data_IF_416860884071
#
_entry.id   IF_416860884071
#
_cell.length_a   1.000
_cell.length_b   1.000
_cell.length_c   1.000
_cell.angle_alpha   90.00
_cell.angle_beta   90.00
_cell.angle_gamma   90.00
#
_symmetry.space_group_name_H-M   'P 1'
#
loop_
_entity.id
_entity.type
_entity.pdbx_description
1 polymer ?
#
# COMPACT_ATOMS: atom_id res chain seq x y z
N UNK A 1 16.54 -46.23 21.29
CA UNK A 1 17.14 -45.02 20.76
C UNK A 1 16.34 -43.98 20.47
N UNK A 2 14.79 -44.04 20.10
CA UNK A 2 14.00 -43.16 19.35
C UNK A 2 13.67 -42.27 20.62
N UNK A 3 13.54 -42.59 22.33
CA UNK A 3 13.36 -42.06 23.57
C UNK A 3 14.64 -41.12 23.66
N UNK A 4 15.58 -40.64 23.10
CA UNK A 4 16.50 -39.55 23.46
C UNK A 4 16.23 -38.26 22.60
N UNK A 5 15.35 -38.57 21.43
CA UNK A 5 15.15 -37.27 20.70
C UNK A 5 14.02 -37.03 21.27
N UNK A 6 12.70 -37.31 21.62
CA UNK A 6 11.49 -36.88 22.21
C UNK A 6 11.62 -35.64 23.34
N UNK A 7 13.03 -35.97 24.07
CA UNK A 7 13.60 -35.26 25.40
C UNK A 7 13.76 -33.95 25.32
N UNK A 8 14.21 -33.97 23.95
CA UNK A 8 15.54 -32.51 23.56
C UNK A 8 14.41 -31.28 22.96
N UNK A 9 12.86 -31.56 22.56
CA UNK A 9 12.28 -30.67 22.42
C UNK A 9 11.06 -29.75 23.19
N UNK A 10 11.99 -28.70 23.56
CA UNK A 10 11.48 -27.54 24.58
C UNK A 10 10.17 -27.12 23.71
N UNK A 11 9.25 -26.55 25.04
CA UNK A 11 8.12 -25.62 24.82
C UNK A 11 9.23 -24.24 24.28
N UNK A 12 8.36 -24.02 23.09
CA UNK A 12 9.07 -22.28 22.63
C UNK A 12 10.10 -22.73 21.34
N UNK A 13 10.36 -24.58 21.30
CA UNK A 13 11.47 -24.22 20.38
C UNK A 13 10.48 -24.02 19.10
N UNK A 14 11.44 -24.07 17.71
CA UNK A 14 11.11 -23.78 16.43
C UNK A 14 11.33 -24.81 15.57
N UNK A 15 10.38 -25.50 14.89
CA UNK A 15 10.54 -26.77 13.87
C UNK A 15 10.06 -26.29 12.35
N UNK A 16 10.94 -26.94 11.99
CA UNK A 16 10.51 -26.99 10.34
C UNK A 16 10.07 -28.12 9.90
N UNK A 17 8.54 -28.64 9.37
CA UNK A 17 7.87 -29.05 9.31
C UNK A 17 8.38 -29.74 7.54
N UNK A 18 8.24 -30.70 7.00
CA UNK A 18 9.15 -31.27 5.48
C UNK A 18 8.11 -32.55 5.28
N UNK A 19 8.27 -33.14 4.19
CA UNK A 19 8.37 -33.96 3.41
C UNK A 19 9.64 -34.26 2.61
N UNK A 20 10.49 -34.83 2.92
CA UNK A 20 11.67 -35.07 1.92
C UNK A 20 12.47 -33.61 1.93
N UNK A 21 12.43 -33.17 0.68
CA UNK A 21 13.46 -31.74 0.23
C UNK A 21 12.36 -30.80 0.30
N UNK A 22 11.03 -30.89 0.62
CA UNK A 22 9.90 -29.74 0.57
C UNK A 22 9.71 -29.59 1.86
N UNK A 23 9.75 -28.19 2.17
CA UNK A 23 9.46 -27.71 3.25
C UNK A 23 8.07 -27.28 3.18
N UNK A 24 7.04 -27.48 4.51
CA UNK A 24 5.74 -27.76 4.40
C UNK A 24 5.44 -26.44 5.75
N UNK A 25 5.74 -26.85 6.44
CA UNK A 25 5.69 -25.34 7.48
C UNK A 25 6.60 -25.11 8.48
N UNK A 26 6.49 -23.73 9.21
CA UNK A 26 7.20 -23.46 10.63
C UNK A 26 6.86 -23.54 11.96
N UNK A 27 6.76 -24.24 12.25
CA UNK A 27 6.00 -24.62 14.09
C UNK A 27 6.75 -24.07 15.11
N UNK A 28 6.16 -23.99 15.89
CA UNK A 28 6.11 -23.55 17.45
C UNK A 28 5.75 -24.63 18.25
N UNK A 29 6.63 -25.50 19.14
CA UNK A 29 6.12 -26.47 20.19
C UNK A 29 5.12 -25.18 21.34
N UNK A 30 4.47 -26.01 21.41
CA UNK A 30 3.21 -25.07 22.61
C UNK A 30 2.70 -25.93 23.35
N UNK A 31 3.61 -26.45 24.88
CA UNK A 31 3.33 -27.33 25.92
C UNK A 31 4.13 -28.65 25.28
N UNK A 32 4.00 -29.26 27.20
CA UNK A 32 4.63 -30.73 26.80
C UNK A 32 3.85 -31.92 26.11
N UNK A 33 4.50 -33.42 25.76
CA UNK A 33 4.18 -34.25 25.49
C UNK A 33 2.14 -34.54 26.09
N UNK A 34 1.68 -35.10 25.42
CA UNK A 34 0.57 -35.68 25.63
C UNK A 34 0.16 -37.15 25.06
N UNK A 35 -0.83 -37.74 25.29
CA UNK A 35 -0.95 -39.20 24.80
C UNK A 35 -2.45 -38.49 24.49
N UNK A 36 -2.72 -39.16 23.17
CA UNK A 36 -4.34 -39.65 22.72
C UNK A 36 -4.52 -40.93 22.13
N UNK A 37 -4.93 -41.52 22.67
CA UNK A 37 -5.84 -42.90 21.91
C UNK A 37 -6.33 -42.86 20.31
N UNK A 38 -7.20 -42.26 19.92
CA UNK A 38 -7.39 -41.76 18.48
C UNK A 38 -5.94 -41.45 17.97
N UNK A 39 -5.47 -40.71 18.04
CA UNK A 39 -4.61 -40.36 17.47
C UNK A 39 -3.13 -41.50 17.49
N UNK A 40 -3.21 -41.73 18.60
CA UNK A 40 -2.36 -43.21 18.60
C UNK A 40 -2.71 -44.21 17.62
N UNK A 41 -3.82 -44.71 17.59
CA UNK A 41 -4.65 -45.98 16.26
C UNK A 41 -4.25 -44.96 14.96
N UNK A 42 -4.97 -44.01 15.05
CA UNK A 42 -4.40 -43.26 13.75
C UNK A 42 -3.10 -43.40 13.08
N UNK A 43 -2.41 -42.99 13.83
CA UNK A 43 -0.76 -42.20 13.20
C UNK A 43 0.54 -43.57 14.38
N UNK A 44 0.26 -44.72 14.88
CA UNK A 44 0.64 -45.41 15.43
C UNK A 44 2.04 -44.88 16.19
N UNK A 45 1.67 -43.57 17.19
CA UNK A 45 2.48 -42.92 17.97
C UNK A 45 2.12 -43.15 19.46
N UNK A 46 2.71 -42.94 20.17
CA UNK A 46 2.30 -42.79 21.65
C UNK A 46 2.40 -41.33 21.66
N UNK A 47 3.22 -40.29 21.63
CA UNK A 47 3.86 -39.14 21.94
C UNK A 47 3.66 -38.07 20.98
N UNK A 48 2.16 -37.11 21.34
CA UNK A 48 2.10 -35.91 20.93
C UNK A 48 2.43 -34.75 21.38
N UNK A 49 2.70 -33.56 20.80
CA UNK A 49 2.70 -32.23 20.94
C UNK A 49 2.31 -31.19 20.31
N UNK A 50 1.68 -30.45 20.94
CA UNK A 50 0.96 -29.47 20.13
C UNK A 50 2.03 -28.01 19.69
N UNK A 51 1.55 -27.90 18.42
CA UNK A 51 1.86 -26.90 17.53
C UNK A 51 1.34 -25.60 17.42
N UNK A 52 1.79 -24.97 17.18
CA UNK A 52 1.60 -23.67 16.38
C UNK A 52 1.96 -23.06 15.11
N UNK A 53 1.61 -23.15 14.00
CA UNK A 53 1.70 -23.37 13.03
C UNK A 53 2.13 -21.88 12.91
N UNK A 54 3.32 -21.56 12.32
CA UNK A 54 3.93 -19.74 12.41
C UNK A 54 3.79 -19.06 10.77
N UNK A 55 4.15 -20.06 9.69
CA UNK A 55 3.83 -20.21 8.42
C UNK A 55 3.76 -21.23 7.89
N UNK A 56 2.86 -21.45 6.66
CA UNK A 56 2.72 -22.68 5.89
C UNK A 56 4.08 -21.73 4.08
N UNK A 57 4.67 -22.87 3.61
CA UNK A 57 5.77 -23.10 2.97
C UNK A 57 5.31 -22.58 1.54
N UNK A 58 4.29 -22.25 1.24
CA UNK A 58 3.58 -21.61 0.20
C UNK A 58 4.19 -19.79 0.30
N UNK A 59 4.32 -19.13 2.09
CA UNK A 59 4.54 -17.96 1.74
C UNK A 59 6.16 -17.27 1.79
N UNK A 60 7.30 -18.52 1.28
CA UNK A 60 8.80 -18.50 1.30
C UNK A 60 9.28 -19.45 0.18
N UNK A 61 10.55 -18.86 -0.38
CA UNK A 61 11.44 -19.92 -0.91
C UNK A 61 11.67 -21.52 -0.60
N UNK A 62 11.42 -22.24 -1.23
CA UNK A 62 12.22 -23.66 -0.71
C UNK A 62 13.41 -23.77 -0.42
N UNK A 63 13.66 -24.88 0.05
CA UNK A 63 15.53 -25.04 0.54
C UNK A 63 15.78 -26.09 -1.20
N UNK A 64 17.37 -25.49 -1.16
CA UNK A 64 17.71 -26.49 -1.71
C UNK A 64 18.16 -27.50 -1.84
N UNK A 65 17.87 -28.51 -3.08
CA UNK A 65 18.15 -29.89 -2.88
C UNK A 65 19.47 -29.73 -1.85
N UNK A 66 19.05 -31.21 -1.31
CA UNK A 66 20.27 -31.83 -0.30
C UNK A 66 20.45 -30.94 0.88
N UNK A 67 20.08 -29.59 0.82
CA UNK A 67 20.30 -29.15 2.21
C UNK A 67 19.85 -29.91 3.76
N UNK A 68 18.87 -30.51 3.59
CA UNK A 68 18.21 -31.85 4.71
C UNK A 68 18.69 -32.88 4.55
N UNK A 69 19.38 -33.73 5.58
CA UNK A 69 19.47 -34.48 5.26
C UNK A 69 17.77 -35.70 5.56
N UNK A 70 18.13 -37.13 5.26
CA UNK A 70 16.57 -37.83 5.18
C UNK A 70 16.72 -38.50 7.14
N UNK A 71 15.59 -38.51 7.14
CA UNK A 71 15.40 -38.51 8.83
C UNK A 71 14.07 -37.93 9.47
N UNK A 72 13.68 -38.59 10.58
CA UNK A 72 12.57 -38.40 10.70
C UNK A 72 12.85 -36.56 11.95
N UNK A 73 13.42 -36.84 12.40
CA UNK A 73 14.10 -35.51 13.41
C UNK A 73 15.54 -35.28 13.71
N UNK A 74 15.82 -34.55 13.19
CA UNK A 74 17.25 -33.57 13.55
C UNK A 74 17.56 -32.33 14.05
N UNK A 75 18.01 -32.15 15.17
CA UNK A 75 18.16 -30.73 15.47
C UNK A 75 19.45 -30.21 14.43
N UNK A 76 19.33 -28.47 14.34
CA UNK A 76 20.00 -27.88 13.65
C UNK A 76 21.38 -26.99 14.30
N UNK A 77 22.50 -27.17 14.46
CA UNK A 77 23.43 -26.58 15.01
C UNK A 77 23.36 -25.48 14.79
N UNK A 78 23.73 -24.28 15.32
CA UNK A 78 24.06 -22.73 15.08
C UNK A 78 25.35 -22.64 14.38
N UNK A 79 25.00 -21.97 13.18
CA UNK A 79 26.08 -20.91 11.88
C UNK A 79 25.91 -22.46 11.04
N UNK A 80 25.17 -23.72 10.72
CA UNK A 80 24.55 -24.29 9.81
C UNK A 80 23.91 -24.04 8.76
N UNK A 81 23.83 -24.12 7.25
CA UNK A 81 22.69 -23.94 6.20
C UNK A 81 21.49 -23.75 6.83
N UNK A 82 21.22 -25.37 7.53
CA UNK A 82 19.82 -25.69 7.68
C UNK A 82 19.22 -24.63 9.05
N UNK A 83 20.22 -24.05 10.11
CA UNK A 83 19.89 -23.30 11.13
C UNK A 83 19.39 -21.67 10.41
N UNK A 84 20.71 -21.47 9.43
CA UNK A 84 20.63 -20.28 8.48
C UNK A 84 19.35 -20.28 8.12
N UNK A 85 19.06 -21.01 7.16
CA UNK A 85 17.30 -21.21 6.37
C UNK A 85 16.46 -21.09 7.49
N UNK A 86 16.07 -21.86 8.52
CA UNK A 86 15.32 -21.66 9.47
C UNK A 86 14.64 -19.94 10.29
N UNK A 87 15.91 -19.77 10.62
CA UNK A 87 15.75 -18.02 10.90
C UNK A 87 15.76 -17.29 10.17
N UNK A 88 15.91 -16.75 8.77
CA UNK A 88 16.23 -16.44 7.33
C UNK A 88 14.60 -16.56 7.17
N UNK A 89 13.84 -17.70 7.29
CA UNK A 89 12.09 -17.77 7.32
C UNK A 89 11.87 -17.15 8.36
N UNK A 90 12.40 -17.24 9.86
CA UNK A 90 11.41 -16.80 10.97
C UNK A 90 11.54 -15.30 10.68
N UNK A 91 12.78 -14.51 9.78
CA UNK A 91 13.05 -12.97 10.28
C UNK A 91 12.06 -12.57 9.09
N UNK A 92 11.88 -13.37 7.93
CA UNK A 92 11.14 -13.06 6.82
C UNK A 92 9.50 -12.86 7.58
N UNK A 93 9.25 -13.85 7.83
CA UNK A 93 7.55 -13.43 8.90
C UNK A 93 7.18 -12.59 9.84
N UNK A 94 8.41 -12.11 10.62
CA UNK A 94 8.41 -11.30 11.15
C UNK A 94 8.46 -10.00 10.72
N UNK A 95 9.58 -9.60 9.78
CA UNK A 95 9.35 -8.60 8.83
C UNK A 95 8.13 -8.15 8.02
N UNK A 96 7.68 -9.79 6.96
CA UNK A 96 6.69 -9.31 6.58
C UNK A 96 5.25 -8.75 7.76
N UNK A 97 4.92 -9.74 8.82
CA UNK A 97 4.25 -9.28 9.70
C UNK A 97 4.08 -7.82 10.40
N UNK A 98 5.25 -7.50 10.75
CA UNK A 98 5.55 -6.04 11.10
C UNK A 98 4.95 -4.91 9.61
N UNK A 99 5.90 -5.05 8.47
CA UNK A 99 5.53 -4.28 7.21
C UNK A 99 3.99 -4.43 6.97
N UNK A 100 2.95 -5.13 7.47
CA UNK A 100 1.48 -5.73 6.49
C UNK A 100 0.68 -5.22 7.85
N UNK A 101 1.28 -4.79 9.51
CA UNK A 101 0.81 -4.63 10.42
C UNK A 101 0.37 -2.95 10.43
N UNK A 102 1.71 -2.36 10.14
CA UNK A 102 1.66 -1.48 9.60
C UNK A 102 1.01 -0.35 7.99
N UNK A 103 1.13 -1.73 7.02
CA UNK A 103 0.63 -0.88 5.73
C UNK A 103 -1.03 -0.66 6.38
N UNK A 104 -2.01 -2.16 6.96
CA UNK A 104 -3.18 -1.95 7.61
C UNK A 104 -3.88 -0.24 8.14
N UNK A 105 -2.72 -0.61 9.24
CA UNK A 105 -2.54 0.71 10.51
C UNK A 105 -3.08 2.08 9.64
N UNK A 106 -1.62 2.22 8.33
CA UNK A 106 -1.52 3.29 7.37
C UNK A 106 -2.82 3.48 6.44
N UNK A 107 -2.95 2.20 6.13
CA UNK A 107 -4.61 2.48 5.53
C UNK A 107 -5.97 3.12 6.03
N UNK A 108 -5.98 2.61 7.56
CA UNK A 108 -7.03 2.71 8.43
C UNK A 108 -6.81 4.57 8.67
N UNK A 109 -5.52 4.70 9.23
CA UNK A 109 -5.21 6.13 9.70
C UNK A 109 -4.66 7.27 9.19
N UNK A 110 -4.29 6.50 7.82
CA UNK A 110 -3.61 7.35 6.96
C UNK A 110 -1.99 8.18 6.95
N UNK A 111 -1.83 8.06 8.72
CA UNK A 111 -0.89 8.98 9.20
C UNK A 111 -0.24 7.86 10.09
N UNK A 112 0.95 7.47 9.96
CA UNK A 112 1.89 6.88 10.99
C UNK A 112 3.48 7.30 11.16
N UNK A 113 3.34 7.31 12.60
CA UNK A 113 5.27 7.56 13.05
C UNK A 113 5.61 6.50 13.37
N UNK A 114 6.81 5.96 12.96
CA UNK A 114 7.87 4.95 13.49
C UNK A 114 8.72 5.57 14.21
N UNK A 115 8.28 4.97 15.37
CA UNK A 115 9.44 5.74 16.77
C UNK A 115 10.52 4.96 17.51
N UNK A 116 12.28 5.39 17.38
CA UNK A 116 12.60 3.91 18.26
C UNK A 116 14.06 4.92 18.44
N UNK A 117 14.87 4.53 19.30
CA UNK A 117 16.38 4.34 19.19
C UNK A 117 16.72 4.69 17.78
N UNK A 118 18.00 5.43 17.69
CA UNK A 118 18.87 5.78 16.73
C UNK A 118 19.56 4.13 16.09
N UNK A 119 19.27 3.92 15.04
CA UNK A 119 19.88 2.61 14.24
C UNK A 119 18.90 1.04 14.21
N UNK A 120 17.60 1.18 15.33
CA UNK A 120 15.97 0.65 14.64
C UNK A 120 15.95 0.28 13.69
N UNK A 121 16.52 0.61 12.34
CA UNK A 121 15.97 0.29 11.33
C UNK A 121 14.68 1.29 10.81
N UNK A 122 14.27 2.46 11.18
CA UNK A 122 13.33 3.08 10.81
C UNK A 122 13.39 3.57 9.38
N UNK A 123 14.11 4.23 9.02
CA UNK A 123 14.55 4.33 7.81
C UNK A 123 14.12 3.33 6.41
N UNK A 124 14.78 2.13 6.52
CA UNK A 124 14.95 0.68 6.40
C UNK A 124 13.37 0.53 6.01
N UNK A 125 12.40 0.23 7.18
CA UNK A 125 11.13 0.04 7.17
C UNK A 125 10.31 0.93 6.32
N UNK A 126 10.64 2.13 6.17
CA UNK A 126 9.53 3.24 5.29
C UNK A 126 9.31 2.34 3.93
N UNK A 127 10.41 2.07 3.20
CA UNK A 127 10.04 1.68 1.53
C UNK A 127 9.49 0.74 2.27
N UNK A 128 9.61 -0.56 2.67
CA UNK A 128 8.82 -1.42 2.50
C UNK A 128 7.67 -1.48 2.74
N UNK A 129 7.58 -0.82 3.73
CA UNK A 129 5.82 -0.31 4.07
C UNK A 129 5.14 0.76 2.99
N UNK A 130 5.95 1.51 2.69
CA UNK A 130 5.60 2.53 1.63
C UNK A 130 5.35 1.35 0.12
N UNK A 131 6.18 0.42 -0.55
CA UNK A 131 5.53 -0.14 -1.20
C UNK A 131 4.20 -0.97 -0.66
N UNK A 132 4.26 -1.98 0.15
CA UNK A 132 2.88 -2.50 0.60
C UNK A 132 2.01 -1.51 0.96
N UNK A 133 1.97 -0.51 1.49
CA UNK A 133 0.81 0.29 1.22
C UNK A 133 0.09 0.52 -0.39
N UNK A 134 1.35 0.58 -1.43
CA UNK A 134 1.01 1.28 -2.26
C UNK A 134 0.67 -0.70 -3.20
N UNK A 135 0.45 -1.14 -2.56
CA UNK A 135 -0.22 -2.61 -3.04
C UNK A 135 0.77 -3.15 -4.24
N UNK A 136 2.12 -2.60 -4.19
CA UNK A 136 3.37 -3.59 -4.94
C UNK A 136 3.64 -5.26 -4.51
N UNK A 137 3.02 -5.78 -5.47
CA UNK A 137 3.56 -7.19 -4.75
C UNK A 137 4.59 -8.33 -5.99
N UNK A 138 5.08 -7.20 -6.82
CA UNK A 138 6.56 -7.92 -7.58
C UNK A 138 7.42 -7.72 -7.22
N UNK A 139 7.67 -7.61 -5.81
CA UNK A 139 9.09 -7.14 -5.22
C UNK A 139 8.60 -8.01 -3.58
N UNK A 140 9.85 -8.84 -3.49
CA UNK A 140 10.05 -9.42 -2.46
C UNK A 140 10.81 -8.53 -1.51
N UNK A 141 9.35 -8.11 -0.45
CA UNK A 141 9.51 -7.09 0.80
C UNK A 141 10.79 -7.26 1.52
N UNK A 142 11.05 -8.16 1.79
CA UNK A 142 12.18 -8.77 2.68
C UNK A 142 13.99 -8.53 1.91
N UNK A 143 13.55 -8.92 0.30
CA UNK A 143 14.79 -8.14 -0.45
C UNK A 143 14.87 -6.89 -0.50
N UNK A 144 16.25 -6.31 0.79
CA UNK A 144 16.34 -4.57 0.82
C UNK A 144 17.25 -4.11 -0.74
N UNK A 145 17.61 -4.98 -1.50
CA UNK A 145 17.80 -4.83 -3.07
C UNK A 145 16.95 -4.13 -3.59
N UNK A 146 15.91 -5.56 -3.82
CA UNK A 146 14.81 -5.05 -4.82
C UNK A 146 13.64 -3.95 -4.57
N UNK A 147 13.63 -3.88 -3.56
CA UNK A 147 12.95 -2.92 -2.13
C UNK A 147 13.44 -1.34 -2.26
N UNK A 148 14.78 -1.55 -2.39
CA UNK A 148 14.82 -0.26 -2.90
C UNK A 148 15.46 0.23 -4.04
N UNK A 149 15.41 -0.63 -5.08
CA UNK A 149 15.27 -0.68 -6.34
C UNK A 149 13.61 0.09 -6.50
N UNK A 150 13.13 -0.76 -6.68
CA UNK A 150 11.43 -0.75 -6.39
C UNK A 150 10.85 1.27 -6.22
N UNK A 151 11.73 1.28 -4.49
CA UNK A 151 11.30 2.56 -4.38
C UNK A 151 12.18 3.65 -5.39
N UNK A 152 13.12 3.96 -5.24
CA UNK A 152 13.53 4.93 -6.58
C UNK A 152 13.07 4.28 -7.65
N UNK A 153 12.67 3.93 -8.29
CA UNK A 153 11.90 4.02 -9.80
C UNK A 153 10.85 4.57 -9.70
N UNK A 154 9.91 4.55 -7.96
CA UNK A 154 8.72 5.57 -7.42
C UNK A 154 8.88 6.66 -6.89
N UNK A 155 9.94 7.29 -7.09
CA UNK A 155 10.29 8.75 -6.25
C UNK A 155 10.06 9.87 -7.25
N UNK A 156 9.64 10.32 -6.58
CA UNK A 156 8.53 12.08 -7.11
C UNK A 156 7.08 11.27 -7.90
N UNK A 157 7.12 10.35 -8.15
CA UNK A 157 5.82 10.08 -8.78
C UNK A 157 4.95 9.47 -8.07
N UNK A 158 4.98 7.95 -6.93
CA UNK A 158 4.09 7.56 -6.11
C UNK A 158 4.57 7.57 -4.78
N UNK A 159 6.25 8.09 -4.85
CA UNK A 159 6.88 8.15 -3.02
C UNK A 159 7.66 9.61 -2.64
N UNK A 160 7.05 9.76 -1.92
CA UNK A 160 8.30 11.14 -1.97
C UNK A 160 8.78 11.49 -0.86
N UNK A 161 9.59 12.07 -1.08
CA UNK A 161 10.62 12.09 0.58
C UNK A 161 11.13 13.77 1.06
N UNK A 162 11.11 13.58 2.43
CA UNK A 162 11.73 14.26 3.57
C UNK A 162 12.54 14.48 4.21
N UNK A 163 13.45 15.18 4.78
CA UNK A 163 13.64 15.34 6.14
C UNK A 163 13.73 16.46 6.65
N UNK A 164 12.72 16.57 7.60
CA UNK A 164 12.56 17.91 8.68
C UNK A 164 13.45 18.01 9.72
N UNK A 165 14.05 19.89 9.28
CA UNK A 165 15.05 20.58 9.87
C UNK A 165 14.79 21.51 10.44
N UNK A 166 15.77 22.33 11.11
CA UNK A 166 15.04 23.21 11.83
C UNK A 166 14.99 24.48 11.24
N UNK A 167 15.52 24.57 9.79
CA UNK A 167 15.26 25.60 8.62
C UNK A 167 14.00 25.65 8.05
N UNK A 168 13.64 23.76 7.74
CA UNK A 168 12.59 23.88 6.72
C UNK A 168 11.51 24.82 7.75
N UNK A 169 10.23 25.21 6.53
CA UNK A 169 9.38 25.95 6.76
C UNK A 169 7.66 25.55 6.00
N UNK A 170 6.98 26.62 5.96
CA UNK A 170 5.71 26.66 5.56
C UNK A 170 5.92 26.28 3.46
N UNK A 171 6.83 27.37 3.08
CA UNK A 171 7.09 28.01 1.95
C UNK A 171 8.07 26.88 1.22
N UNK A 172 8.61 25.91 1.86
CA UNK A 172 9.33 24.92 1.32
C UNK A 172 8.59 23.24 1.56
N UNK A 173 7.43 23.47 2.52
CA UNK A 173 6.86 22.23 2.34
C UNK A 173 5.58 22.39 1.57
N UNK A 174 4.74 23.10 1.42
CA UNK A 174 3.43 23.60 1.31
C UNK A 174 4.37 24.14 -0.30
N UNK A 175 4.38 25.33 -0.43
CA UNK A 175 4.19 26.34 -1.26
C UNK A 175 4.89 27.64 -0.60
N UNK A 176 5.71 28.25 -1.75
CA UNK A 176 6.16 29.49 -1.45
C UNK A 176 6.45 30.29 -2.95
N UNK A 177 6.97 31.61 -2.44
CA UNK A 177 7.08 32.41 -3.63
C UNK A 177 8.32 32.30 -4.27
N UNK A 178 8.78 31.99 -5.50
CA UNK A 178 9.86 31.59 -5.72
C UNK A 178 10.44 32.63 -7.24
N UNK A 179 11.57 33.04 -6.82
CA UNK A 179 11.76 34.43 -7.93
C UNK A 179 12.30 33.14 -9.59
N UNK A 180 11.57 33.64 -10.42
CA UNK A 180 11.71 33.70 -11.70
C UNK A 180 12.10 34.52 -13.08
N UNK A 181 13.26 34.19 -13.72
CA UNK A 181 14.03 35.49 -14.19
C UNK A 181 13.55 35.20 -15.71
N UNK A 182 12.69 36.25 -15.85
CA UNK A 182 12.02 36.36 -17.23
C UNK A 182 13.00 36.77 -18.27
N UNK A 183 13.56 36.35 -19.10
CA UNK A 183 13.70 36.36 -20.75
C UNK A 183 13.35 37.22 -21.48
N UNK A 184 13.69 37.54 -22.67
CA UNK A 184 13.22 38.22 -23.83
C UNK A 184 13.69 36.96 -24.78
N UNK A 185 13.11 37.18 -26.06
CA UNK A 185 13.10 36.61 -26.92
C UNK A 185 14.72 36.63 -27.82
N UNK A 186 15.30 36.91 -27.27
CA UNK A 186 16.89 36.78 -27.40
C UNK A 186 17.58 36.32 -26.32
N UNK A 187 17.05 35.75 -25.07
CA UNK A 187 17.45 34.68 -24.04
C UNK A 187 18.05 35.79 -23.16
N UNK A 188 17.89 37.29 -23.57
CA UNK A 188 18.21 38.57 -22.24
C UNK A 188 17.45 38.98 -20.96
N UNK A 189 17.65 38.43 -19.85
CA UNK A 189 17.00 38.65 -19.23
C UNK A 189 16.82 40.38 -18.50
N UNK A 190 14.87 40.52 -18.78
CA UNK A 190 14.36 41.71 -18.35
C UNK A 190 13.49 41.96 -17.35
N UNK A 191 14.02 41.35 -16.27
CA UNK A 191 12.70 41.18 -15.18
C UNK A 191 13.10 39.64 -13.78
N UNK A 192 12.63 40.17 -12.71
CA UNK A 192 12.53 39.09 -11.98
C UNK A 192 11.11 38.95 -11.51
N UNK A 193 10.60 38.01 -11.76
CA UNK A 193 8.66 37.69 -10.88
C UNK A 193 9.05 36.59 -10.22
N UNK A 194 7.81 37.09 -9.27
CA UNK A 194 8.01 35.90 -8.13
C UNK A 194 6.03 34.79 -8.20
N UNK A 195 6.55 33.71 -8.36
CA UNK A 195 5.23 33.23 -8.66
C UNK A 195 5.56 31.82 -7.25
N UNK A 196 4.14 31.37 -7.06
CA UNK A 196 3.82 30.22 -6.01
C UNK A 196 4.77 29.73 -6.39
N UNK A 197 5.40 28.44 -5.73
CA UNK A 197 5.64 27.03 -6.25
C UNK A 197 5.60 26.07 -5.54
N UNK A 198 5.07 25.06 -6.11
CA UNK A 198 4.44 24.05 -4.47
C UNK A 198 5.81 23.53 -4.29
N UNK A 199 5.55 22.96 -2.61
CA UNK A 199 6.64 22.01 -2.26
C UNK A 199 6.51 20.95 -2.21
N UNK A 200 6.99 20.03 -1.23
CA UNK A 200 6.88 18.67 -1.79
C UNK A 200 5.64 17.92 -0.70
N UNK A 201 4.82 18.84 -0.23
CA UNK A 201 3.44 18.43 0.42
C UNK A 201 2.39 18.43 -0.70
N UNK A 202 2.36 19.70 -1.10
CA UNK A 202 2.02 19.96 -2.58
C UNK A 202 1.70 18.88 -3.64
N UNK A 203 2.88 18.93 -3.77
CA UNK A 203 3.28 18.27 -4.99
C UNK A 203 2.73 16.07 -4.55
N UNK A 204 3.04 16.02 -3.70
CA UNK A 204 2.64 14.99 -3.29
C UNK A 204 1.10 15.01 -3.09
N UNK A 205 0.45 15.60 -3.11
CA UNK A 205 -1.12 15.90 -2.62
C UNK A 205 -1.25 15.55 -4.01
N UNK A 206 -0.90 16.85 -5.28
CA UNK A 206 -1.04 16.79 -6.77
C UNK A 206 -0.95 15.76 -7.23
N UNK A 207 -0.12 14.87 -7.00
CA UNK A 207 0.57 13.25 -7.63
C UNK A 207 -0.94 12.79 -7.11
N UNK A 208 -1.61 12.31 -6.00
CA UNK A 208 -2.91 11.66 -6.01
C UNK A 208 -3.52 11.89 -6.69
N UNK A 209 -3.33 12.83 -7.37
CA UNK A 209 -4.52 13.60 -8.33
C UNK A 209 -4.03 13.43 -10.03
N UNK A 210 -3.99 12.43 -10.68
CA UNK A 210 -3.36 12.07 -11.52
C UNK A 210 -4.38 13.03 -12.86
N UNK A 211 -3.37 14.02 -13.44
CA UNK A 211 -4.18 14.83 -14.90
C UNK A 211 -5.18 14.86 -15.16
N UNK A 212 -5.99 16.05 -14.95
CA UNK A 212 -7.21 16.27 -14.95
C UNK A 212 -8.50 15.22 -14.51
N UNK A 213 -8.50 15.66 -13.20
CA UNK A 213 -9.96 14.78 -12.44
C UNK A 213 -10.99 15.09 -13.11
N UNK A 214 -11.25 14.68 -14.04
CA UNK A 214 -12.93 14.52 -14.21
C UNK A 214 -13.64 13.29 -13.04
N UNK A 215 -13.99 13.77 -12.04
CA UNK A 215 -14.63 12.53 -11.42
C UNK A 215 -15.17 11.62 -12.45
N UNK A 216 -14.94 10.14 -11.51
CA UNK A 216 -15.55 9.01 -12.79
C UNK A 216 -16.91 9.23 -13.20
N UNK A 217 -18.05 10.01 -12.27
CA UNK A 217 -19.10 10.80 -12.97
C UNK A 217 -19.08 11.87 -13.81
N UNK A 218 -18.14 13.08 -14.04
CA UNK A 218 -17.74 13.24 -15.23
C UNK A 218 -17.08 12.79 -16.69
N UNK A 219 -16.38 11.83 -15.89
CA UNK A 219 -16.01 10.66 -17.20
C UNK A 219 -16.89 10.29 -17.90
N UNK A 220 -18.25 9.71 -17.22
CA UNK A 220 -19.19 9.23 -17.75
C UNK A 220 -19.83 10.18 -18.38
N UNK A 221 -20.30 11.23 -18.21
CA UNK A 221 -20.81 11.98 -19.02
C UNK A 221 -20.38 12.55 -20.03
N UNK A 222 -18.94 13.02 -19.73
CA UNK A 222 -18.28 12.77 -21.33
C UNK A 222 -18.36 11.52 -21.90
N UNK A 223 -18.37 10.49 -22.06
CA UNK A 223 -18.34 9.30 -22.45
C UNK A 223 -19.53 8.70 -22.98
N UNK A 224 -20.60 9.52 -22.62
CA UNK A 224 -21.82 9.73 -22.86
C UNK A 224 -22.19 10.43 -24.10
N UNK A 225 -21.59 11.84 -23.89
CA UNK A 225 -21.10 12.26 -25.38
C UNK A 225 -20.76 11.77 -26.69
N UNK A 226 -19.49 11.08 -26.34
CA UNK A 226 -18.80 10.40 -27.45
C UNK A 226 -20.23 9.14 -27.78
N UNK A 227 -20.41 8.50 -26.90
CA UNK A 227 -21.34 7.68 -27.61
C UNK A 227 -23.25 8.08 -28.02
N UNK A 228 -22.91 9.41 -28.43
CA UNK A 228 -24.71 10.12 -28.43
C UNK A 228 -25.25 9.34 -29.60
N UNK A 229 -26.30 9.06 -29.94
CA UNK A 229 -26.88 8.16 -31.23
C UNK A 229 -26.28 6.76 -31.38
N UNK A 230 -26.98 5.92 -32.13
CA UNK A 230 -26.85 4.84 -32.65
C UNK A 230 -25.97 4.87 -33.83
N UNK A 231 -25.37 5.71 -34.23
CA UNK A 231 -24.06 5.82 -35.40
C UNK A 231 -23.40 6.23 -34.27
N UNK A 232 -22.98 6.67 -33.05
CA UNK A 232 -21.86 6.59 -32.77
C UNK A 232 -21.67 5.53 -31.62
N UNK A 233 -22.26 4.25 -32.01
CA UNK A 233 -22.68 3.28 -30.79
C UNK A 233 -21.09 2.77 -30.84
N UNK A 234 -19.99 2.50 -29.59
CA UNK A 234 -18.97 1.87 -29.25
C UNK A 234 -18.83 0.19 -29.07
N UNK A 235 -17.98 -0.22 -29.20
CA UNK A 235 -18.07 -1.90 -28.58
C UNK A 235 -16.97 -1.90 -27.73
N UNK A 236 -17.68 -2.28 -26.61
CA UNK A 236 -16.94 -2.57 -25.14
C UNK A 236 -16.59 -4.11 -24.77
N UNK A 237 -15.78 -4.47 -24.41
CA UNK A 237 -15.66 -6.17 -24.16
C UNK A 237 -16.30 -6.27 -22.87
N UNK A 238 -16.84 -7.36 -22.86
CA UNK A 238 -17.59 -7.86 -21.63
C UNK A 238 -16.88 -8.33 -20.08
N UNK A 239 -16.78 -8.14 -18.80
CA UNK A 239 -15.75 -8.50 -17.96
C UNK A 239 -15.25 -9.73 -18.10
N UNK A 240 -15.74 -10.74 -18.28
CA UNK A 240 -15.18 -12.11 -19.12
C UNK A 240 -14.39 -12.16 -20.11
N UNK A 241 -14.11 -11.29 -20.84
CA UNK A 241 -13.11 -11.11 -21.99
C UNK A 241 -13.68 -11.74 -23.25
N UNK A 242 -14.98 -13.01 -23.43
CA UNK A 242 -15.05 -14.14 -23.90
C UNK A 242 -16.49 -12.98 -25.14
N UNK A 243 -16.62 -12.19 -25.03
CA UNK A 243 -17.88 -11.54 -26.28
C UNK A 243 -17.81 -9.83 -25.92
N UNK A 244 -18.92 -9.04 -26.66
CA UNK A 244 -18.69 -7.66 -26.54
C UNK A 244 -19.90 -7.39 -26.53
N UNK A 245 -20.20 -5.92 -25.73
CA UNK A 245 -21.43 -5.08 -26.12
C UNK A 245 -21.27 -3.93 -26.85
N UNK A 246 -21.89 -3.52 -27.93
CA UNK A 246 -22.17 -2.07 -28.14
C UNK A 246 -23.35 -0.99 -27.43
N UNK A 247 -22.74 0.18 -27.14
CA UNK A 247 -23.38 0.52 -26.11
C UNK A 247 -23.52 2.24 -26.89
N UNK A 248 -24.80 2.75 -26.80
CA UNK A 248 -24.90 4.04 -27.53
C UNK A 248 -25.88 5.28 -25.90
N UNK A 249 -26.21 5.93 -26.54
CA UNK A 249 -27.12 6.32 -25.56
C UNK A 249 -28.17 7.66 -26.37
N UNK A 250 -29.27 7.87 -26.00
CA UNK A 250 -30.14 9.04 -26.96
C UNK A 250 -29.86 9.23 -26.01
N UNK A 251 -29.59 11.04 -26.29
CA UNK A 251 -29.47 12.24 -25.67
C UNK A 251 -31.08 12.64 -25.00
N UNK A 252 -31.36 12.76 -24.06
CA UNK A 252 -32.49 12.88 -22.75
C UNK A 252 -32.88 11.90 -22.24
N UNK A 253 -32.48 10.45 -22.61
CA UNK A 253 -32.31 9.61 -22.10
C UNK A 253 -31.98 8.91 -20.78
N UNK A 254 -32.71 8.60 -19.51
CA UNK A 254 -32.16 8.24 -18.37
C UNK A 254 -31.62 6.62 -18.41
N UNK A 255 -31.07 6.33 -19.08
CA UNK A 255 -30.61 5.01 -19.68
C UNK A 255 -29.91 4.61 -21.31
N UNK A 256 -28.78 4.18 -20.55
CA UNK A 256 -27.89 3.62 -21.88
C UNK A 256 -28.22 2.41 -22.81
N UNK A 257 -28.09 2.70 -23.88
CA UNK A 257 -28.56 1.50 -24.48
C UNK A 257 -27.35 0.24 -24.78
N UNK A 258 -27.79 -1.02 -24.37
CA UNK A 258 -26.65 -1.94 -24.90
C UNK A 258 -27.39 -2.96 -25.45
N UNK A 259 -26.11 -4.11 -25.93
CA UNK A 259 -26.70 -5.05 -26.98
C UNK A 259 -25.85 -5.63 -26.65
N UNK A 260 -25.77 -7.44 -26.69
CA UNK A 260 -24.08 -8.10 -26.54
C UNK A 260 -23.80 -8.42 -28.01
N UNK A 261 -23.30 -8.42 -28.72
CA UNK A 261 -22.26 -8.45 -30.18
C UNK A 261 -23.46 -9.89 -30.87
N UNK A 262 -23.02 -10.86 -29.67
CA UNK A 262 -23.70 -12.47 -29.94
C UNK A 262 -25.34 -12.72 -30.62
N UNK A 263 -25.99 -11.36 -30.37
CA UNK A 263 -27.38 -11.19 -30.22
C UNK A 263 -27.71 -11.54 -31.32
N UNK A 264 -28.55 -12.32 -32.12
CA UNK A 264 -29.14 -13.05 -33.11
C UNK A 264 -30.29 -11.91 -33.68
N UNK A 265 -30.50 -11.66 -32.46
CA UNK A 265 -32.56 -10.79 -32.71
C UNK A 265 -31.97 -9.72 -34.08
N UNK A 266 -32.98 -9.91 -34.71
CA UNK A 266 -33.05 -9.17 -36.25
C UNK A 266 -34.25 -8.00 -35.78
N UNK A 267 -34.24 -7.48 -34.45
CA UNK A 267 -35.33 -6.45 -34.33
C UNK A 267 -35.03 -5.10 -34.37
N UNK A 268 -35.46 -3.74 -34.41
CA UNK A 268 -35.22 -3.04 -35.42
C UNK A 268 -34.18 -2.12 -34.44
N UNK A 269 -33.48 -1.50 -35.17
CA UNK A 269 -31.93 -0.70 -34.77
C UNK A 269 -32.24 0.33 -33.56
N UNK A 270 -33.42 0.87 -32.96
CA UNK A 270 -33.84 1.40 -32.18
C UNK A 270 -34.46 0.60 -30.37
N UNK A 271 -34.43 -0.92 -30.88
CA UNK A 271 -34.72 -1.36 -29.99
C UNK A 271 -33.50 -1.92 -28.76
N UNK A 272 -33.97 -1.20 -27.11
CA UNK A 272 -32.87 -1.22 -26.45
C UNK A 272 -32.74 -2.46 -25.63
N UNK A 273 -32.60 -3.90 -25.92
CA UNK A 273 -32.58 -5.07 -25.01
C UNK A 273 -32.07 -5.30 -23.87
N UNK A 274 -30.88 -4.34 -23.41
CA UNK A 274 -30.40 -4.09 -21.81
C UNK A 274 -29.76 -2.90 -21.25
N UNK A 275 -31.45 -2.01 -20.94
CA UNK A 275 -30.98 -0.55 -20.83
C UNK A 275 -30.42 -0.37 -19.38
N UNK A 276 -29.50 0.31 -19.53
CA UNK A 276 -28.51 0.74 -18.46
C UNK A 276 -28.84 2.15 -17.38
N UNK A 277 -28.95 2.15 -16.58
CA UNK A 277 -29.86 3.53 -15.87
C UNK A 277 -28.57 4.35 -15.49
N UNK A 278 -28.71 5.20 -16.03
CA UNK A 278 -27.52 6.41 -15.73
C UNK A 278 -26.91 6.69 -14.47
N UNK A 279 -27.68 7.14 -13.87
CA UNK A 279 -27.63 7.64 -12.01
C UNK A 279 -27.57 6.37 -10.94
N UNK A 280 -27.93 4.99 -11.39
CA UNK A 280 -27.18 3.61 -10.97
C UNK A 280 -26.25 3.30 -11.53
N UNK A 281 -25.66 3.31 -12.69
CA UNK A 281 -24.41 3.57 -13.25
C UNK A 281 -23.65 4.22 -12.86
N UNK A 282 -23.70 5.41 -12.22
CA UNK A 282 -22.76 6.15 -11.63
C UNK A 282 -22.63 6.02 -10.03
N UNK A 283 -23.61 5.94 -9.36
CA UNK A 283 -23.71 5.69 -8.09
C UNK A 283 -22.97 3.84 -7.36
N UNK A 284 -23.22 2.86 -8.97
CA UNK A 284 -21.98 1.87 -8.96
C UNK A 284 -20.95 2.34 -9.02
N UNK A 285 -20.37 3.14 -10.26
CA UNK A 285 -18.82 3.84 -10.10
C UNK A 285 -18.38 4.26 -8.72
N UNK A 286 -19.31 4.92 -7.92
CA UNK A 286 -19.03 5.35 -6.68
C UNK A 286 -18.51 4.60 -5.52
N UNK A 287 -18.81 3.18 -5.87
CA UNK A 287 -18.54 2.05 -5.22
C UNK A 287 -20.23 2.17 -4.33
N UNK A 288 -20.99 3.02 -4.47
CA UNK A 288 -22.10 2.89 -3.77
C UNK A 288 -22.99 1.28 -3.95
N UNK A 289 -23.37 0.77 -3.09
CA UNK A 289 -24.39 -0.53 -4.14
C UNK A 289 -25.18 0.04 -3.99
N UNK A 290 -25.58 -0.45 -5.67
CA UNK A 290 -26.86 -0.44 -5.74
C UNK A 290 -27.31 -1.13 -7.13
N UNK A 291 -28.50 -2.34 -6.79
CA UNK A 291 -28.74 -3.13 -7.65
C UNK A 291 -29.39 -2.75 -8.83
N UNK A 292 -28.63 -2.92 -9.70
CA UNK A 292 -28.94 -2.87 -11.32
C UNK A 292 -29.69 -4.02 -11.94
N UNK A 293 -30.42 -4.43 -12.67
CA UNK A 293 -31.13 -5.14 -13.56
C UNK A 293 -29.83 -6.05 -14.42
N UNK A 294 -28.59 -5.19 -14.87
CA UNK A 294 -27.78 -5.45 -16.02
C UNK A 294 -26.95 -5.18 -15.19
N UNK A 295 -26.18 -5.16 -14.03
CA UNK A 295 -24.94 -5.03 -13.03
C UNK A 295 -23.63 -5.46 -13.52
N UNK A 296 -23.73 -6.61 -14.69
CA UNK A 296 -22.79 -7.22 -14.99
C UNK A 296 -21.96 -6.14 -16.15
N UNK A 297 -23.11 -5.62 -17.25
CA UNK A 297 -23.21 -4.66 -18.35
C UNK A 297 -22.56 -3.65 -17.98
N UNK A 298 -23.33 -3.04 -16.85
CA UNK A 298 -22.85 -1.55 -15.89
C UNK A 298 -21.60 -1.76 -15.37
N UNK A 299 -21.18 -2.79 -14.90
CA UNK A 299 -19.61 -2.85 -14.62
C UNK A 299 -18.66 -2.96 -16.02
N UNK A 300 -19.04 -3.24 -17.08
CA UNK A 300 -18.28 -3.92 -18.31
C UNK A 300 -18.11 -2.18 -18.78
N UNK A 301 -19.21 -1.42 -18.68
CA UNK A 301 -19.29 0.17 -19.03
C UNK A 301 -18.62 1.45 -18.35
N UNK A 302 -18.38 0.88 -16.81
CA UNK A 302 -17.40 1.34 -15.67
C UNK A 302 -16.18 1.43 -16.22
N UNK A 303 -15.69 0.04 -16.27
CA UNK A 303 -14.00 -0.57 -16.77
C UNK A 303 -13.78 0.24 -18.21
N UNK A 304 -14.54 0.28 -18.96
CA UNK A 304 -14.83 0.59 -20.68
C UNK A 304 -14.28 2.18 -20.30
N UNK A 305 -14.45 2.79 -19.55
CA UNK A 305 -15.13 4.15 -19.20
C UNK A 305 -13.43 4.84 -18.71
N UNK A 306 -13.61 4.40 -17.44
CA UNK A 306 -11.69 3.81 -16.99
C UNK A 306 -11.00 3.83 -17.45
N UNK A 307 -10.88 2.85 -18.69
CA UNK A 307 -9.84 1.96 -19.23
C UNK A 307 -9.71 3.66 -20.36
N UNK A 308 -10.57 4.43 -21.09
CA UNK A 308 -10.53 5.48 -21.76
C UNK A 308 -9.98 6.51 -21.49
N UNK A 309 -10.82 6.75 -20.39
CA UNK A 309 -10.12 7.98 -19.30
C UNK A 309 -8.85 8.06 -18.66
N UNK A 310 -8.75 6.87 -19.02
CA UNK A 310 -7.60 6.91 -17.66
C UNK A 310 -7.75 6.93 -16.32
N UNK A 311 -9.45 6.88 -16.17
CA UNK A 311 -9.96 7.70 -15.27
C UNK A 311 -9.34 6.43 -13.78
N UNK A 312 -8.40 7.14 -13.59
CA UNK A 312 -7.69 6.55 -12.46
C UNK A 312 -8.06 6.24 -11.02
N UNK A 313 -8.31 4.63 -10.91
CA UNK A 313 -8.55 4.30 -9.67
C UNK A 313 -7.37 5.48 -8.83
N UNK A 314 -7.43 6.21 -7.91
CA UNK A 314 -6.99 7.53 -7.03
C UNK A 314 -5.79 6.85 -6.76
N UNK A 315 -4.62 7.23 -7.15
CA UNK A 315 -3.53 6.92 -7.06
C UNK A 315 -3.28 7.13 -5.86
N UNK A 316 -2.87 6.21 -5.60
CA UNK A 316 -2.09 6.40 -3.57
C UNK A 316 -0.70 6.58 -3.75
N UNK A 317 -0.61 7.87 -2.83
CA UNK A 317 0.88 8.19 -2.82
C UNK A 317 1.30 7.86 -1.69
N UNK A 318 2.84 7.93 -1.10
CA UNK A 318 3.24 8.02 -0.16
C UNK A 318 4.05 9.08 -0.13
N UNK A 319 4.00 10.02 1.22
CA UNK A 319 4.96 10.94 1.83
C UNK A 319 5.51 10.07 2.71
N UNK A 320 7.14 10.25 2.81
CA UNK A 320 7.92 10.03 4.38
C UNK A 320 8.58 11.07 4.51
N UNK A 321 8.66 11.35 5.89
CA UNK A 321 9.21 12.36 6.39
C UNK A 321 9.45 11.85 7.29
N UNK A 322 11.14 11.88 7.09
CA UNK A 322 12.26 11.90 7.75
C UNK A 322 12.70 12.46 8.92
N UNK A 323 13.43 11.82 10.23
CA UNK A 323 13.33 12.87 11.69
C UNK A 323 11.93 14.14 11.71
N UNK A 324 11.00 13.36 11.34
CA UNK A 324 10.05 14.68 11.51
C UNK A 324 10.05 15.66 12.88
N UNK A 325 10.38 14.97 14.16
CA UNK A 325 10.39 16.52 15.70
C UNK A 325 11.53 17.04 15.51
N UNK A 326 12.28 17.05 14.08
CA UNK A 326 13.56 18.40 14.13
C UNK A 326 13.00 19.70 13.60
N UNK A 327 11.95 19.70 13.01
CA UNK A 327 11.15 20.96 12.51
C UNK A 327 10.12 20.87 13.03
N UNK A 328 9.65 22.59 13.09
CA UNK A 328 8.54 22.86 14.09
C UNK A 328 7.11 22.86 13.15
N UNK A 329 6.90 21.60 13.61
CA UNK A 329 5.89 20.97 13.01
C UNK A 329 4.65 22.32 12.64
N UNK A 330 3.81 22.74 13.65
CA UNK A 330 3.20 23.68 14.01
C UNK A 330 3.48 24.85 12.92
N UNK A 331 4.55 25.28 12.22
CA UNK A 331 4.65 26.33 11.32
C UNK A 331 5.17 25.45 9.68
N UNK A 332 5.73 24.22 9.98
CA UNK A 332 5.67 23.69 8.68
C UNK A 332 4.33 23.37 7.93
N UNK A 333 3.46 22.98 8.76
CA UNK A 333 1.87 22.56 8.21
C UNK A 333 1.20 23.55 8.01
N UNK A 334 1.40 24.88 9.28
CA UNK A 334 0.32 26.07 9.29
C UNK A 334 -0.81 25.13 9.54
N UNK A 335 -2.04 25.72 8.84
CA UNK A 335 -3.51 25.42 8.82
C UNK A 335 -3.81 23.78 8.40
N UNK A 336 -2.54 23.43 7.38
CA UNK A 336 -3.16 22.53 7.01
C UNK A 336 -2.61 21.23 7.94
N UNK A 337 -2.53 21.64 8.74
CA UNK A 337 -2.26 20.46 10.22
C UNK A 337 -3.21 19.10 10.05
N UNK A 338 -4.45 19.68 10.22
CA UNK A 338 -6.04 19.75 10.29
C UNK A 338 -6.69 18.97 9.67
N UNK A 339 -6.21 19.42 8.14
CA UNK A 339 -6.21 18.71 7.09
C UNK A 339 -5.70 17.01 7.23
N UNK A 340 -5.05 16.89 8.20
CA UNK A 340 -4.54 15.20 8.32
C UNK A 340 -5.23 14.25 8.88
N UNK A 341 -6.22 14.80 9.14
CA UNK A 341 -7.17 13.98 10.05
C UNK A 341 -8.30 13.50 8.88
N UNK A 342 -8.49 12.08 8.91
CA UNK A 342 -9.20 11.09 8.33
C UNK A 342 -10.46 11.27 7.62
N UNK A 343 -11.21 11.97 8.58
CA UNK A 343 -12.26 12.23 8.27
C UNK A 343 -13.09 14.42 7.79
N UNK A 344 -11.58 14.85 7.21
CA UNK A 344 -11.48 16.41 7.02
C UNK A 344 -10.55 16.00 5.60
N UNK A 345 -10.50 14.92 5.32
CA UNK A 345 -10.06 14.48 3.97
C UNK A 345 -10.93 14.50 2.54
N UNK A 346 -10.18 14.55 1.53
CA UNK A 346 -11.38 15.36 0.43
C UNK A 346 -12.58 14.45 0.18
N UNK A 347 -12.05 13.13 0.49
CA UNK A 347 -13.30 12.09 0.23
C UNK A 347 -13.79 11.50 1.84
N UNK A 348 -13.35 12.10 3.32
CA UNK A 348 -13.62 11.69 4.58
C UNK A 348 -15.50 12.36 4.63
N UNK A 349 -15.65 12.37 5.81
CA UNK A 349 -17.02 12.48 6.25
C UNK A 349 -17.28 14.27 6.00
N UNK A 350 -16.48 14.72 6.81
CA UNK A 350 -16.42 16.34 7.02
C UNK A 350 -15.68 16.80 6.19
N UNK A 351 -15.18 16.82 4.49
CA UNK A 351 -14.04 17.21 4.45
C UNK A 351 -13.85 18.73 4.65
N UNK A 352 -13.02 19.03 4.84
CA UNK A 352 -12.53 20.99 4.67
C UNK A 352 -11.51 20.99 3.96
N UNK A 353 -11.75 22.64 3.04
CA UNK A 353 -10.61 22.67 2.20
C UNK A 353 -10.01 24.44 3.12
N UNK A 354 -9.07 24.31 2.57
CA UNK A 354 -8.29 25.88 3.10
C UNK A 354 -8.22 26.64 2.06
N UNK A 355 -7.97 28.32 1.62
CA UNK A 355 -7.43 29.20 0.53
C UNK A 355 -5.51 29.15 0.97
N UNK A 356 -5.26 28.55 0.14
CA UNK A 356 -3.63 28.76 0.41
C UNK A 356 -3.27 30.39 0.36
N UNK A 357 -2.52 30.95 0.82
CA UNK A 357 -2.01 31.89 1.17
C UNK A 357 -1.43 32.39 -0.16
N UNK A 358 -0.17 32.10 -0.59
CA UNK A 358 0.41 32.67 -1.82
C UNK A 358 -0.32 32.26 -3.47
N UNK A 359 -0.76 31.23 -3.38
CA UNK A 359 -1.27 30.62 -4.64
C UNK A 359 -2.82 31.29 -4.37
N UNK A 360 -3.51 31.62 -3.53
CA UNK A 360 -5.10 31.91 -3.64
C UNK A 360 -6.26 30.88 -3.98
N UNK A 361 -5.44 29.43 -4.05
CA UNK A 361 -6.17 28.38 -4.62
C UNK A 361 -6.80 27.54 -3.26
N UNK A 362 -7.80 26.81 -3.65
CA UNK A 362 -8.52 25.94 -2.52
C UNK A 362 -8.60 24.60 -2.46
N UNK A 363 -7.58 23.86 -0.95
CA UNK A 363 -6.38 23.28 -1.21
C UNK A 363 -7.57 22.09 0.00
N UNK A 364 -7.30 20.90 -0.08
CA UNK A 364 -7.49 19.71 0.06
C UNK A 364 -6.66 18.28 0.54
N UNK A 365 -6.40 18.10 1.31
CA UNK A 365 -5.85 16.84 1.38
C UNK A 365 -6.60 15.68 1.06
N UNK A 366 -5.74 15.12 -0.30
CA UNK A 366 -6.74 14.20 -0.51
C UNK A 366 -6.78 12.44 0.46
N UNK A 367 -7.43 11.45 0.56
CA UNK A 367 -7.97 10.32 1.08
C UNK A 367 -6.67 9.18 0.44
N UNK A 368 -6.07 9.49 -0.50
CA UNK A 368 -5.07 8.44 -0.75
C UNK A 368 -3.83 8.73 -1.10
N UNK A 369 -3.41 9.67 0.35
CA UNK A 369 -2.59 10.59 0.64
C UNK A 369 -1.96 9.59 1.99
N UNK A 370 -1.04 8.73 1.76
CA UNK A 370 -0.21 8.32 3.10
C UNK A 370 0.69 8.60 3.73
N UNK A 371 0.93 9.15 4.60
CA UNK A 371 2.29 9.81 5.34
C UNK A 371 3.05 9.15 6.66
N UNK A 372 4.03 8.81 6.19
CA UNK A 372 5.20 7.83 7.23
C UNK A 372 6.10 9.07 7.86
N UNK A 373 5.70 9.23 9.27
CA UNK A 373 6.98 10.18 9.60
C UNK A 373 8.46 8.90 10.54
N UNK A 374 9.26 9.79 10.34
CA UNK A 374 10.07 8.91 11.16
C UNK A 374 10.45 9.52 12.57
N UNK A 375 10.83 9.34 13.57
CA UNK A 375 11.10 9.87 14.79
C UNK A 375 12.38 9.21 15.74
N UNK A 376 13.61 9.79 16.23
CA UNK A 376 14.33 9.19 17.32
C UNK A 376 13.48 9.76 18.76
N UNK A 377 13.82 9.00 19.20
CA UNK A 377 13.29 9.01 21.02
C UNK A 377 14.20 9.15 21.95
N UNK A 378 15.88 9.23 21.49
CA UNK A 378 16.88 9.56 22.16
C UNK A 378 17.36 11.01 21.96
N UNK A 379 16.65 11.10 20.75
CA UNK A 379 17.42 12.78 21.09
C UNK A 379 16.73 13.94 21.94
N UNK A 380 17.15 14.48 22.73
CA UNK A 380 16.57 15.04 23.71
C UNK A 380 17.16 16.83 23.62
N UNK A 381 17.69 16.57 22.06
CA UNK A 381 18.00 18.51 21.45
C UNK A 381 16.57 18.20 20.45
N UNK A 382 15.66 17.38 20.33
CA UNK A 382 14.03 17.83 19.73
C UNK A 382 13.20 17.92 20.54
N UNK A 383 12.66 18.92 19.92
CA UNK A 383 10.93 19.15 20.65
C UNK A 383 10.24 18.04 21.24
N UNK A 384 9.54 18.52 22.24
CA UNK A 384 8.34 17.09 22.46
C UNK A 384 7.69 17.36 21.38
N UNK A 385 7.11 16.49 20.73
CA UNK A 385 6.49 16.33 19.79
C UNK A 385 4.70 17.33 20.63
N UNK A 386 4.24 18.24 19.25
CA UNK A 386 3.09 18.80 19.71
C UNK A 386 1.83 17.60 19.65
N UNK A 387 1.33 18.10 20.51
CA UNK A 387 -0.23 17.20 21.18
C UNK A 387 -0.89 17.38 19.92
N UNK A 388 -0.79 18.49 19.08
CA UNK A 388 -1.94 18.45 17.21
C UNK A 388 -1.69 16.88 16.53
N UNK A 389 0.06 16.67 16.52
CA UNK A 389 0.11 15.68 16.02
C UNK A 389 -0.26 14.16 16.09
N UNK A 390 0.03 13.86 17.71
CA UNK A 390 -0.51 13.00 18.81
C UNK A 390 -1.91 12.43 18.32
N UNK A 391 -2.32 13.25 17.82
CA UNK A 391 -3.98 12.93 17.99
C UNK A 391 -4.47 12.45 16.11
N UNK A 392 -3.51 12.78 15.11
CA UNK A 392 -3.39 13.07 13.57
C UNK A 392 -2.47 11.35 13.36
N UNK A 393 -1.61 11.36 14.07
CA UNK A 393 -0.31 10.02 13.88
C UNK A 393 -1.22 8.71 14.81
N UNK A 394 -0.77 7.80 14.22
CA UNK A 394 -0.74 6.55 14.83
C UNK A 394 1.10 6.13 15.38
N UNK A 395 1.30 6.29 16.47
CA UNK A 395 2.33 5.81 16.71
C UNK A 395 2.89 4.51 16.77
N UNK A 396 3.96 3.99 16.24
CA UNK A 396 4.59 2.37 15.91
C UNK A 396 6.01 2.03 16.47
N UNK A 397 5.98 1.70 17.72
CA UNK A 397 7.52 1.99 18.28
C UNK A 397 8.79 0.72 17.99
N UNK A 398 9.38 0.81 17.52
CA UNK A 398 10.59 -0.06 16.51
C UNK A 398 11.35 -0.36 17.77
N UNK A 399 11.84 -1.50 18.52
CA UNK A 399 12.58 -1.84 19.49
C UNK A 399 14.00 -2.19 18.90
N UNK A 400 14.75 -1.95 19.62
CA UNK A 400 16.04 -2.49 18.65
C UNK A 400 16.08 -3.87 19.27
N UNK A 401 16.38 -4.56 18.75
CA UNK A 401 17.20 -5.99 18.03
C UNK A 401 18.55 -6.34 18.48
N UNK A 402 18.70 -6.84 19.87
CA UNK A 402 20.41 -7.22 20.12
C UNK A 402 20.44 -8.43 19.16
N UNK A 403 19.77 -9.42 18.95
CA UNK A 403 20.52 -10.42 17.62
C UNK A 403 21.33 -9.49 16.72
N UNK A 404 20.81 -8.74 16.31
CA UNK A 404 21.51 -8.15 14.88
C UNK A 404 23.01 -7.60 15.52
N UNK A 405 23.43 -6.83 16.15
CA UNK A 405 24.49 -7.13 17.29
C UNK A 405 25.10 -7.53 17.36
N UNK A 406 24.83 -8.91 18.02
CA UNK A 406 25.30 -10.51 18.46
C UNK A 406 25.96 -11.15 16.86
N UNK A 407 25.15 -10.90 15.96
CA UNK A 407 25.39 -11.43 14.30
C UNK A 407 26.30 -10.80 14.43
N UNK A 408 26.84 -9.44 13.62
CA UNK A 408 27.67 -8.74 13.94
C UNK A 408 28.98 -9.03 14.24
N UNK A 409 28.98 -9.23 15.72
CA UNK A 409 29.90 -9.41 16.40
C UNK A 409 30.93 -10.57 16.46
N UNK A 410 29.94 -11.67 15.86
CA UNK A 410 30.23 -13.07 15.86
C UNK A 410 30.73 -12.90 14.24
N UNK A 411 30.50 -12.22 13.27
CA UNK A 411 31.31 -12.30 11.98
C UNK A 411 32.38 -11.23 12.18
N UNK A 412 33.28 -10.87 12.94
CA UNK A 412 34.09 -10.06 13.11
C UNK A 412 35.12 -10.75 14.26
N UNK A 413 34.47 -12.21 14.70
CA UNK A 413 35.55 -13.48 14.73
C UNK A 413 36.18 -12.64 15.97
N UNK A 414 35.41 -11.61 17.10
CA UNK A 414 35.79 -11.97 18.58
C UNK A 414 34.77 -12.95 19.67
#
# INVERSE_FOLDING_TARGET
RQMCIRDRIDNGNIVLVRKGNQAIALCQICGDNFNNEELTDRYLNINFRKVRILAWADSYKQPRSGLFSQGTFSSCRKNTEQYNYINDWLKYMKNKAFTDKCANLLKSKHNIILQGAPGTGKTYNTAAIALSVLGITDVDLTDHTAVMRKYQDLLDDRIFFTTFHQSLDYEDFVEGLKPHIQTNANGESIGVTYEPEDGIFKRACNAVVTDKNKDIVECIDDYLQQIKGIENKKEIPTLSGRSSLYVWWKEGNATISSRSTNSTSQREEDYTPSPLNIEKVKQQALGKGCENNWQQYAQAFIEAVKKEYKATVDKSVVLIIDEINRGNISKIFGELITLLESDKRNSGNHPIKVTLPYSKTLFGVPSNLYIIGTMNTTDRSTGTLDYALRRRFAFVTLKSDSTVIAKHYDMLGN
#
